data_IF_627217309262
#
_entry.id   IF_627217309262
#
_cell.length_a   1.000
_cell.length_b   1.000
_cell.length_c   1.000
_cell.angle_alpha   90.00
_cell.angle_beta   90.00
_cell.angle_gamma   90.00
#
_symmetry.space_group_name_H-M   'P 1'
#
loop_
_entity.id
_entity.type
_entity.pdbx_description
1 polymer ?
#
# COMPACT_ATOMS: atom_id res chain seq x y z
N UNK A 1 -54.41 8.70 14.12
CA UNK A 1 -53.84 8.39 12.86
C UNK A 1 -52.41 9.17 13.34
N UNK A 2 -51.10 8.33 13.00
CA UNK A 2 -50.56 6.58 12.29
C UNK A 2 -49.28 6.76 13.14
N UNK A 3 -49.19 5.32 13.41
CA UNK A 3 -48.22 4.98 13.93
C UNK A 3 -47.45 4.03 13.06
N UNK A 4 -46.07 4.40 12.76
CA UNK A 4 -44.96 3.48 11.65
C UNK A 4 -44.60 2.66 12.44
N UNK A 5 -44.77 1.58 11.62
CA UNK A 5 -44.36 0.20 11.76
C UNK A 5 -42.13 -0.13 11.73
N UNK A 6 -42.01 -0.33 13.54
CA UNK A 6 -40.30 -0.92 13.15
C UNK A 6 -40.32 -2.29 12.43
N UNK A 7 -39.57 -1.84 11.02
CA UNK A 7 -38.80 -3.18 10.35
C UNK A 7 -37.90 -4.29 11.22
N UNK A 8 -38.23 -5.48 11.59
CA UNK A 8 -37.34 -6.15 12.33
C UNK A 8 -36.65 -6.75 11.08
N UNK A 9 -34.95 -7.66 11.33
CA UNK A 9 -34.41 -7.90 10.79
C UNK A 9 -34.90 -9.57 10.24
N UNK A 10 -35.49 -10.04 8.97
CA UNK A 10 -35.60 -11.04 8.79
C UNK A 10 -34.49 -12.63 9.50
N UNK A 11 -35.20 -13.66 10.25
CA UNK A 11 -34.53 -14.69 10.82
C UNK A 11 -33.62 -15.68 9.73
N UNK A 12 -33.97 -15.12 8.71
CA UNK A 12 -33.27 -15.82 7.40
C UNK A 12 -31.81 -15.36 7.04
N UNK A 13 -31.92 -14.05 7.64
CA UNK A 13 -30.39 -13.50 7.43
C UNK A 13 -29.49 -14.10 8.35
N UNK A 14 -29.99 -14.20 9.39
CA UNK A 14 -29.20 -14.48 10.89
C UNK A 14 -28.83 -15.83 10.74
N UNK A 15 -29.48 -16.90 10.07
CA UNK A 15 -28.99 -17.64 9.84
C UNK A 15 -27.70 -18.09 8.99
N UNK A 16 -28.21 -17.48 7.81
CA UNK A 16 -27.23 -17.71 6.80
C UNK A 16 -26.18 -16.85 7.00
N UNK A 17 -25.98 -15.58 7.89
CA UNK A 17 -24.32 -15.11 8.47
C UNK A 17 -23.81 -15.95 9.64
N UNK A 18 -24.73 -16.74 9.85
CA UNK A 18 -24.12 -17.54 11.19
C UNK A 18 -24.17 -19.21 10.49
N UNK A 19 -23.97 -19.46 9.29
CA UNK A 19 -23.21 -20.45 8.28
C UNK A 19 -22.20 -20.12 8.07
N UNK A 20 -22.46 -18.95 6.96
CA UNK A 20 -20.86 -17.87 6.46
C UNK A 20 -19.53 -18.43 7.46
N UNK A 21 -20.23 -18.06 8.34
CA UNK A 21 -19.27 -17.54 9.54
C UNK A 21 -18.20 -18.62 10.31
N UNK A 22 -19.31 -19.81 10.09
CA UNK A 22 -18.44 -21.15 10.60
C UNK A 22 -18.05 -22.09 9.30
N UNK A 23 -18.14 -21.64 8.16
CA UNK A 23 -17.75 -22.44 6.73
C UNK A 23 -16.25 -21.73 6.74
N UNK A 24 -16.00 -20.12 6.61
CA UNK A 24 -15.03 -19.61 7.65
C UNK A 24 -13.75 -19.99 7.92
N UNK A 25 -14.40 -20.12 9.64
CA UNK A 25 -13.63 -20.63 10.53
C UNK A 25 -13.41 -21.95 10.21
N UNK A 26 -14.07 -22.75 9.43
CA UNK A 26 -13.57 -24.80 9.27
C UNK A 26 -12.81 -24.88 8.47
N UNK A 27 -12.90 -23.36 7.24
CA UNK A 27 -11.20 -23.29 6.04
C UNK A 27 -9.80 -23.17 6.86
N UNK A 28 -10.24 -22.19 7.53
CA UNK A 28 -9.23 -21.14 8.31
C UNK A 28 -8.45 -22.57 8.96
N UNK A 29 -9.19 -23.37 10.29
CA UNK A 29 -8.51 -23.95 11.22
C UNK A 29 -8.62 -25.94 10.27
N UNK A 30 -8.75 -25.77 8.63
CA UNK A 30 -8.32 -26.97 7.62
C UNK A 30 -7.09 -26.33 7.01
N UNK A 31 -6.52 -25.21 6.76
CA UNK A 31 -5.39 -24.36 5.92
C UNK A 31 -4.37 -24.54 7.03
N UNK A 32 -4.85 -23.71 8.27
CA UNK A 32 -3.76 -24.23 9.60
C UNK A 32 -3.45 -25.13 9.59
N UNK A 33 -4.16 -26.09 9.65
CA UNK A 33 -3.86 -28.00 9.86
C UNK A 33 -3.06 -28.47 8.69
N UNK A 34 -3.30 -28.09 7.16
CA UNK A 34 -2.98 -28.55 6.36
C UNK A 34 -1.25 -27.81 6.01
N UNK A 35 -0.82 -26.89 6.30
CA UNK A 35 0.30 -25.98 6.41
C UNK A 35 1.34 -26.73 7.18
N UNK A 36 0.77 -26.83 8.68
CA UNK A 36 1.67 -27.73 9.55
C UNK A 36 2.21 -28.94 9.57
N UNK A 37 1.63 -29.20 8.90
CA UNK A 37 1.64 -30.86 8.10
C UNK A 37 2.45 -30.69 7.06
N UNK A 38 2.64 -29.44 6.16
CA UNK A 38 3.33 -29.89 5.03
C UNK A 38 5.04 -29.32 5.92
N UNK A 39 4.95 -28.39 6.69
CA UNK A 39 6.32 -27.54 7.96
C UNK A 39 6.72 -28.98 8.07
N UNK A 40 6.18 -30.15 9.21
CA UNK A 40 6.31 -31.05 9.98
C UNK A 40 6.65 -32.03 8.86
N UNK A 41 6.82 -32.08 7.71
CA UNK A 41 7.35 -32.79 7.03
C UNK A 41 8.88 -32.43 5.81
N UNK A 42 8.49 -31.28 6.06
CA UNK A 42 9.86 -30.56 5.65
C UNK A 42 10.77 -30.08 6.73
N UNK A 43 10.51 -30.26 7.61
CA UNK A 43 11.97 -30.41 8.65
C UNK A 43 12.22 -32.25 8.80
N UNK A 44 11.09 -32.69 9.11
CA UNK A 44 12.01 -34.09 8.80
C UNK A 44 12.17 -35.25 8.03
N UNK A 45 12.23 -34.29 7.09
CA UNK A 45 12.73 -34.61 5.45
C UNK A 45 14.61 -33.46 5.56
N UNK A 46 14.63 -32.84 5.87
CA UNK A 46 15.52 -32.00 6.34
C UNK A 46 16.45 -32.76 7.34
N UNK A 47 15.93 -33.32 8.33
CA UNK A 47 17.06 -34.08 9.33
C UNK A 47 16.84 -35.81 8.83
N UNK A 48 16.47 -35.89 7.96
CA UNK A 48 16.67 -37.60 7.17
C UNK A 48 17.49 -37.30 6.31
N UNK A 49 17.82 -36.43 5.64
CA UNK A 49 19.05 -35.72 4.79
C UNK A 49 20.40 -35.29 5.24
N UNK A 50 19.84 -34.58 6.25
CA UNK A 50 21.40 -34.26 7.36
C UNK A 50 21.88 -35.77 7.80
N UNK A 51 20.93 -36.62 8.37
CA UNK A 51 22.04 -37.73 9.14
C UNK A 51 22.08 -38.93 7.40
N UNK A 52 21.39 -38.88 6.51
CA UNK A 52 22.01 -39.08 4.92
C UNK A 52 23.10 -38.96 4.70
N UNK A 53 24.07 -37.88 4.98
CA UNK A 53 24.46 -36.92 4.75
C UNK A 53 26.12 -36.78 5.26
N UNK A 54 26.03 -38.28 6.17
CA UNK A 54 27.22 -38.70 6.93
C UNK A 54 27.85 -37.24 8.60
N UNK A 55 27.22 -35.64 7.71
CA UNK A 55 28.04 -34.98 8.26
C UNK A 55 27.38 -34.21 10.14
N UNK A 56 27.94 -34.89 11.22
CA UNK A 56 27.22 -34.66 12.62
C UNK A 56 26.96 -32.83 12.47
N UNK A 57 25.93 -32.41 12.48
CA UNK A 57 25.54 -30.85 13.04
C UNK A 57 26.40 -31.15 14.32
N UNK A 58 27.39 -30.06 14.23
CA UNK A 58 28.06 -29.50 15.80
C UNK A 58 26.43 -29.27 16.81
N UNK A 59 27.44 -29.51 17.71
CA UNK A 59 26.79 -28.82 18.94
C UNK A 59 27.07 -28.17 19.71
N UNK A 60 26.23 -27.38 19.93
CA UNK A 60 26.36 -25.79 21.18
C UNK A 60 25.28 -26.01 22.25
N UNK A 61 26.64 -25.94 23.00
CA UNK A 61 25.31 -26.33 24.88
C UNK A 61 25.34 -25.91 26.16
N UNK A 62 24.91 -25.59 27.07
CA UNK A 62 25.41 -24.93 28.29
C UNK A 62 24.30 -23.52 27.92
N UNK A 63 23.65 -22.57 29.35
CA UNK A 63 23.36 -23.19 30.30
C UNK A 63 21.99 -22.60 30.71
N UNK A 64 21.19 -23.03 32.18
CA UNK A 64 21.64 -24.08 33.20
C UNK A 64 20.91 -23.48 34.16
N UNK A 65 20.44 -24.40 35.44
CA UNK A 65 19.80 -24.00 36.82
C UNK A 65 18.35 -23.48 36.48
N UNK A 66 17.40 -23.79 37.65
CA UNK A 66 16.90 -24.46 38.67
C UNK A 66 15.32 -24.36 38.43
N UNK A 67 15.02 -25.71 39.54
CA UNK A 67 13.76 -25.96 39.85
C UNK A 67 12.88 -27.47 39.96
N UNK A 68 13.08 -27.25 41.21
CA UNK A 68 12.60 -28.81 42.46
C UNK A 68 11.05 -28.88 41.81
N UNK A 69 10.99 -30.83 42.01
CA UNK A 69 9.98 -31.79 42.30
C UNK A 69 9.04 -31.81 41.18
N UNK A 70 8.94 -33.25 40.63
CA UNK A 70 8.58 -34.00 42.04
C UNK A 70 7.08 -34.82 41.67
N UNK A 71 6.80 -36.14 41.07
CA UNK A 71 5.88 -36.61 41.34
C UNK A 71 5.11 -37.21 39.85
N UNK A 72 4.94 -39.40 39.92
CA UNK A 72 4.72 -40.00 38.74
C UNK A 72 3.21 -39.97 39.97
N UNK A 73 2.36 -41.12 38.69
CA UNK A 73 2.31 -41.10 37.44
C UNK A 73 1.18 -40.91 37.05
N UNK A 74 0.20 -41.16 35.95
CA UNK A 74 -0.69 -41.90 35.08
C UNK A 74 -1.28 -42.03 33.74
N UNK A 75 -1.10 -43.02 32.90
CA UNK A 75 -2.29 -43.33 32.02
C UNK A 75 -2.90 -42.83 30.99
N UNK A 76 -2.90 -43.37 29.56
CA UNK A 76 -3.83 -43.25 28.77
C UNK A 76 -2.62 -43.91 27.19
N UNK A 77 -2.82 -45.43 27.11
CA UNK A 77 -3.65 -46.10 25.90
C UNK A 77 -3.14 -46.21 24.57
N UNK A 78 -3.27 -46.80 24.22
CA UNK A 78 -2.79 -47.80 22.83
C UNK A 78 -4.33 -48.20 22.12
N UNK A 79 -4.66 -48.34 21.12
CA UNK A 79 -3.58 -48.87 19.96
C UNK A 79 -4.40 -48.33 18.41
N UNK A 80 -3.93 -48.81 17.23
CA UNK A 80 -4.45 -49.54 16.18
C UNK A 80 -5.79 -48.67 15.82
N UNK A 81 -5.85 -49.14 14.14
CA UNK A 81 -6.79 -49.05 12.96
C UNK A 81 -6.40 -49.26 11.88
N UNK A 82 -6.58 -50.14 10.29
CA UNK A 82 -5.93 -50.33 9.86
C UNK A 82 -7.07 -50.18 8.59
N UNK A 83 -6.58 -49.86 6.82
CA UNK A 83 -7.23 -49.64 5.85
C UNK A 83 -6.18 -49.74 4.58
N UNK A 84 -6.57 -50.44 3.24
CA UNK A 84 -5.45 -51.22 2.64
C UNK A 84 -5.27 -51.11 1.39
N UNK A 85 -4.42 -52.03 0.71
CA UNK A 85 -3.66 -52.03 -0.43
C UNK A 85 -4.70 -52.18 -1.91
N UNK A 86 -4.06 -51.42 -2.58
CA UNK A 86 -3.80 -52.05 -4.21
C UNK A 86 -3.56 -50.85 -5.53
N UNK A 87 -3.21 -51.77 -6.83
CA UNK A 87 -2.01 -51.97 -6.80
C UNK A 87 -0.76 -51.35 -8.00
N UNK A 88 0.08 -52.23 -8.22
CA UNK A 88 1.25 -51.60 -9.01
C UNK A 88 0.88 -51.57 -10.24
N UNK A 89 1.54 -50.73 -11.84
CA UNK A 89 2.34 -50.58 -12.69
C UNK A 89 4.11 -50.79 -12.84
N UNK A 90 4.39 -51.54 -13.61
CA UNK A 90 6.08 -51.40 -14.11
C UNK A 90 7.34 -50.66 -14.59
N UNK A 91 8.46 -50.95 -14.85
CA UNK A 91 9.17 -49.90 -15.09
C UNK A 91 10.52 -50.12 -16.71
N UNK A 92 10.78 -49.65 -17.12
CA UNK A 92 11.76 -49.52 -18.24
C UNK A 92 11.17 -49.09 -19.87
N UNK A 93 12.23 -48.97 -20.23
CA UNK A 93 14.38 -48.93 -20.37
C UNK A 93 14.70 -47.33 -20.44
N UNK A 94 16.11 -47.50 -20.62
CA UNK A 94 17.48 -46.51 -21.08
C UNK A 94 17.86 -46.81 -22.50
N UNK A 95 18.49 -45.54 -22.86
CA UNK A 95 19.47 -45.86 -23.77
C UNK A 95 19.79 -45.14 -24.87
N UNK A 96 20.89 -44.47 -25.44
CA UNK A 96 21.99 -44.22 -25.09
C UNK A 96 22.78 -42.71 -26.17
N UNK A 97 23.67 -42.28 -25.89
CA UNK A 97 24.65 -41.75 -26.95
C UNK A 97 23.97 -40.69 -27.61
N UNK A 98 25.29 -39.65 -28.29
CA UNK A 98 27.03 -39.40 -28.48
C UNK A 98 27.44 -38.05 -28.68
N UNK A 99 28.52 -37.57 -28.75
CA UNK A 99 29.10 -36.26 -28.68
C UNK A 99 29.52 -35.67 -30.03
N UNK A 100 29.72 -34.24 -30.06
CA UNK A 100 30.20 -34.01 -31.32
C UNK A 100 31.35 -32.83 -30.70
N UNK A 101 32.51 -32.18 -30.50
CA UNK A 101 33.06 -30.89 -30.58
C UNK A 101 33.08 -30.27 -31.58
N UNK A 102 32.56 -29.03 -31.57
CA UNK A 102 33.10 -28.06 -32.90
C UNK A 102 33.95 -26.11 -32.07
N UNK A 103 34.95 -26.36 -32.24
CA UNK A 103 35.39 -24.90 -32.66
C UNK A 103 34.52 -23.51 -31.51
N UNK A 104 35.26 -22.96 -30.95
CA UNK A 104 35.98 -21.62 -30.21
C UNK A 104 35.66 -20.74 -31.28
N UNK A 105 35.02 -19.75 -30.83
CA UNK A 105 35.45 -18.14 -31.02
C UNK A 105 35.22 -17.37 -30.12
N UNK A 106 35.60 -16.46 -29.49
CA UNK A 106 34.93 -15.18 -29.32
C UNK A 106 34.10 -14.82 -27.30
N UNK A 107 35.03 -14.93 -27.23
CA UNK A 107 34.72 -14.37 -25.25
C UNK A 107 34.76 -12.78 -25.51
N UNK A 108 33.91 -11.91 -25.20
CA UNK A 108 34.15 -10.53 -24.93
C UNK A 108 33.49 -10.30 -23.92
N UNK A 109 33.89 -9.77 -22.28
CA UNK A 109 33.16 -9.64 -21.47
C UNK A 109 34.23 -9.19 -20.30
N UNK A 110 35.72 -8.97 -20.52
CA UNK A 110 36.38 -7.95 -19.21
C UNK A 110 36.79 -7.37 -19.69
N UNK A 111 36.94 -6.35 -21.10
CA UNK A 111 37.61 -5.43 -21.51
C UNK A 111 36.36 -3.90 -21.06
N UNK A 112 35.29 -4.34 -21.57
CA UNK A 112 34.35 -3.30 -20.91
C UNK A 112 34.61 -2.70 -19.29
N UNK A 113 34.53 -3.61 -18.16
CA UNK A 113 34.74 -3.30 -16.56
C UNK A 113 35.93 -2.37 -17.02
N UNK A 114 36.84 -2.70 -17.46
CA UNK A 114 38.12 -1.85 -17.08
C UNK A 114 38.25 -0.96 -17.65
N UNK A 115 37.08 -0.10 -18.69
CA UNK A 115 37.30 1.16 -19.46
C UNK A 115 36.13 1.95 -18.01
N UNK A 116 34.90 1.14 -17.87
CA UNK A 116 34.17 1.79 -17.27
C UNK A 116 34.86 2.07 -15.53
N UNK A 117 35.75 1.17 -15.03
CA UNK A 117 36.13 1.78 -13.74
C UNK A 117 37.32 3.14 -13.64
N UNK A 118 38.00 2.95 -15.06
CA UNK A 118 39.29 4.27 -15.25
C UNK A 118 38.43 5.18 -15.52
N UNK A 119 36.48 5.22 -15.85
CA UNK A 119 36.36 6.37 -16.34
C UNK A 119 35.64 7.03 -14.76
N UNK A 120 35.34 6.16 -14.01
CA UNK A 120 34.89 6.51 -11.95
C UNK A 120 36.18 7.03 -11.41
N UNK A 121 37.73 6.70 -12.12
CA UNK A 121 38.55 7.18 -11.91
C UNK A 121 39.24 8.92 -11.18
N UNK A 122 38.62 8.91 -12.58
CA UNK A 122 38.38 10.26 -13.27
C UNK A 122 37.45 11.63 -12.63
N UNK A 123 36.65 11.14 -11.94
CA UNK A 123 35.49 12.26 -11.69
C UNK A 123 34.37 12.39 -12.58
N UNK A 124 34.13 11.79 -13.05
CA UNK A 124 32.96 11.81 -14.23
C UNK A 124 31.73 11.13 -14.17
N UNK A 125 30.55 11.55 -14.29
CA UNK A 125 29.63 11.07 -12.98
C UNK A 125 28.39 9.99 -14.46
N UNK A 126 28.91 9.20 -14.40
CA UNK A 126 27.89 8.63 -15.54
C UNK A 126 26.82 7.74 -15.05
N UNK A 127 25.62 7.71 -15.61
CA UNK A 127 24.78 6.95 -14.84
C UNK A 127 24.64 5.71 -15.70
N UNK A 128 24.62 4.60 -15.31
CA UNK A 128 24.08 3.16 -16.10
C UNK A 128 22.43 2.83 -16.63
N UNK A 129 22.40 2.56 -17.52
CA UNK A 129 21.01 2.17 -18.04
C UNK A 129 20.33 1.18 -18.38
N UNK A 130 20.16 0.72 -16.74
CA UNK A 130 18.73 -0.63 -16.58
C UNK A 130 18.17 -0.97 -15.59
N UNK A 131 17.46 0.10 -15.76
CA UNK A 131 15.92 -0.31 -15.05
C UNK A 131 15.21 1.11 -15.26
N UNK A 132 14.16 0.79 -16.60
CA UNK A 132 13.24 1.64 -16.78
C UNK A 132 11.74 1.36 -16.42
N UNK A 133 12.14 1.74 -15.26
CA UNK A 133 10.71 1.42 -14.51
C UNK A 133 10.55 3.29 -14.39
N UNK A 134 9.55 3.70 -15.18
CA UNK A 134 9.80 5.26 -15.43
C UNK A 134 8.69 5.85 -14.60
N UNK A 135 8.61 6.46 -13.21
CA UNK A 135 7.96 6.84 -12.52
C UNK A 135 6.81 7.90 -13.33
N UNK A 136 5.52 8.17 -13.05
CA UNK A 136 4.81 9.42 -13.43
C UNK A 136 5.38 10.31 -13.23
N UNK A 137 5.19 11.07 -14.48
CA UNK A 137 5.97 12.30 -14.18
C UNK A 137 4.86 13.33 -13.99
N UNK A 138 4.03 13.63 -12.61
CA UNK A 138 3.35 14.33 -11.99
C UNK A 138 4.74 14.85 -11.06
N UNK A 139 3.95 16.67 -11.08
CA UNK A 139 5.05 17.05 -10.13
C UNK A 139 6.99 17.51 -10.42
N UNK A 140 7.37 18.36 -11.14
CA UNK A 140 8.46 19.21 -10.56
C UNK A 140 7.89 20.53 -10.95
N UNK A 141 7.32 21.13 -9.70
CA UNK A 141 7.23 22.31 -9.59
C UNK A 141 8.30 22.08 -8.38
N UNK A 142 8.89 22.83 -8.42
CA UNK A 142 10.10 22.69 -6.84
C UNK A 142 8.78 23.67 -5.53
N UNK A 143 8.88 23.01 -4.83
CA UNK A 143 7.77 23.78 -3.81
C UNK A 143 8.54 24.89 -3.53
N UNK A 144 7.60 26.34 -2.91
CA UNK A 144 8.70 27.82 -3.34
C UNK A 144 9.33 27.27 -1.71
N UNK A 145 10.63 27.41 -1.29
CA UNK A 145 11.32 27.47 -0.46
C UNK A 145 10.51 27.92 1.65
N UNK A 146 9.68 26.59 2.15
CA UNK A 146 8.78 26.64 3.12
C UNK A 146 10.32 27.44 4.49
N UNK A 147 10.12 28.26 4.91
CA UNK A 147 10.50 28.99 5.76
C UNK A 147 10.30 27.45 7.18
N UNK A 148 11.48 26.78 6.95
CA UNK A 148 12.16 25.88 7.99
C UNK A 148 12.37 26.39 8.98
N UNK A 149 11.09 26.31 10.42
CA UNK A 149 11.84 26.16 11.86
C UNK A 149 12.64 24.90 12.31
N UNK A 150 13.58 25.50 13.42
CA UNK A 150 14.21 24.29 14.36
C UNK A 150 13.65 23.13 13.73
N UNK A 151 12.88 22.98 14.89
CA UNK A 151 11.34 22.03 15.01
C UNK A 151 10.63 22.24 13.23
N UNK A 152 10.92 20.90 12.57
CA UNK A 152 10.09 20.88 11.17
C UNK A 152 9.31 19.99 11.13
N UNK A 153 7.88 19.17 11.00
CA UNK A 153 7.45 18.07 10.52
C UNK A 153 6.95 17.99 8.89
N UNK A 154 6.75 16.65 8.73
CA UNK A 154 6.21 16.38 6.90
C UNK A 154 4.79 15.43 7.62
N UNK A 155 3.74 15.80 7.01
CA UNK A 155 2.77 15.02 7.67
C UNK A 155 1.96 14.74 6.18
N UNK A 156 2.48 13.39 5.46
CA UNK A 156 1.90 12.87 4.23
C UNK A 156 1.29 11.75 4.54
N UNK A 157 0.52 11.32 3.50
CA UNK A 157 -0.74 10.28 3.56
C UNK A 157 -1.00 9.95 1.80
N UNK A 158 -1.44 8.97 1.75
CA UNK A 158 -0.89 8.49 0.41
C UNK A 158 -2.20 7.54 -0.10
N UNK A 159 -2.97 7.88 -1.20
CA UNK A 159 -4.17 7.00 -1.16
C UNK A 159 -3.76 5.96 -2.49
N UNK A 160 -4.02 4.30 -2.19
CA UNK A 160 -4.39 3.51 -3.19
C UNK A 160 -5.68 2.82 -3.43
N UNK A 161 -6.12 3.22 -4.31
CA UNK A 161 -7.75 2.82 -4.61
C UNK A 161 -8.38 2.39 -5.82
N UNK A 162 -9.00 1.13 -5.95
CA UNK A 162 -9.53 0.35 -6.93
C UNK A 162 -10.78 0.65 -6.76
N UNK A 163 -11.64 0.72 -8.07
CA UNK A 163 -12.92 0.60 -8.20
C UNK A 163 -13.77 -0.27 -9.45
N UNK A 164 -14.64 -0.75 -9.66
CA UNK A 164 -14.96 -1.28 -10.91
C UNK A 164 -15.96 0.14 -11.43
N UNK A 165 -16.11 -0.36 -12.55
CA UNK A 165 -17.14 0.69 -14.15
C UNK A 165 -18.43 0.37 -13.35
N UNK A 166 -19.03 -0.33 -12.38
CA UNK A 166 -20.40 -0.14 -11.82
C UNK A 166 -20.37 0.21 -10.00
N UNK A 167 -19.60 1.17 -9.92
CA UNK A 167 -18.59 2.12 -8.74
C UNK A 167 -18.28 1.32 -7.64
N UNK A 168 -18.62 0.27 -7.43
CA UNK A 168 -17.97 -1.41 -6.65
C UNK A 168 -16.27 -1.02 -5.96
N UNK A 169 -16.56 -0.74 -4.64
CA UNK A 169 -15.22 -0.71 -4.63
C UNK A 169 -14.41 -2.07 -3.86
N UNK A 170 -13.66 -2.23 -5.03
CA UNK A 170 -12.63 -3.58 -4.68
C UNK A 170 -11.29 -3.39 -3.85
N UNK A 171 -10.96 -2.07 -3.64
CA UNK A 171 -9.86 -1.80 -2.10
C UNK A 171 -9.21 -0.41 -2.00
N UNK A 172 -9.27 0.06 -1.21
CA UNK A 172 -8.99 1.51 -0.55
C UNK A 172 -8.09 1.54 0.44
N UNK A 173 -6.94 1.53 0.33
CA UNK A 173 -5.82 1.78 1.58
C UNK A 173 -5.73 3.14 1.19
N UNK A 174 -5.72 3.97 2.76
CA UNK A 174 -4.60 5.06 2.95
C UNK A 174 -3.67 5.00 3.91
N UNK A 175 -2.33 5.65 3.48
CA UNK A 175 -1.16 5.08 4.65
C UNK A 175 -0.73 6.76 4.63
N UNK A 176 -0.51 6.66 5.90
CA UNK A 176 0.07 8.41 6.17
C UNK A 176 0.85 8.40 7.05
N UNK A 177 1.94 9.44 7.25
CA UNK A 177 3.53 9.66 8.15
C UNK A 177 3.55 10.69 8.72
N UNK A 178 3.41 11.07 10.36
CA UNK A 178 4.10 12.28 10.44
C UNK A 178 5.87 11.45 10.37
N UNK A 179 6.61 12.51 9.68
CA UNK A 179 7.95 12.91 9.98
C UNK A 179 8.24 13.83 10.57
N UNK A 180 9.12 13.83 11.53
CA UNK A 180 9.98 14.65 12.70
C UNK A 180 11.21 15.18 12.04
N UNK A 181 11.96 16.30 11.75
CA UNK A 181 12.78 17.00 11.70
C UNK A 181 13.22 17.43 13.08
N UNK A 182 14.63 17.93 13.71
CA UNK A 182 15.35 18.82 14.46
C UNK A 182 15.82 18.94 13.51
N UNK A 183 16.67 20.46 13.88
CA UNK A 183 18.45 21.21 13.55
C UNK A 183 18.91 21.73 14.59
N UNK A 184 18.27 21.70 15.46
CA UNK A 184 18.94 22.68 17.27
C UNK A 184 18.61 21.81 18.19
N UNK A 185 20.12 21.67 19.03
CA UNK A 185 20.39 20.61 20.02
C UNK A 185 19.42 21.03 20.92
N UNK A 186 19.11 22.43 21.41
CA UNK A 186 18.59 23.19 22.48
C UNK A 186 16.88 22.47 22.54
N UNK A 187 16.58 22.24 21.09
CA UNK A 187 15.00 21.46 20.41
C UNK A 187 15.18 20.31 20.77
N UNK A 188 16.08 19.59 21.03
CA UNK A 188 15.97 18.53 20.65
C UNK A 188 15.25 17.18 21.81
N UNK A 189 14.45 17.84 22.76
CA UNK A 189 14.05 17.16 23.77
C UNK A 189 12.83 17.71 23.46
N UNK A 190 11.88 17.04 23.23
CA UNK A 190 10.19 17.76 22.46
C UNK A 190 9.27 17.35 22.76
N UNK A 191 8.16 16.77 22.76
CA UNK A 191 6.51 16.59 22.92
C UNK A 191 5.87 16.96 21.82
N UNK A 192 5.72 16.03 20.70
CA UNK A 192 4.23 16.61 19.90
C UNK A 192 2.96 16.33 20.40
N UNK A 193 2.09 16.99 20.53
CA UNK A 193 0.87 17.10 20.86
C UNK A 193 -0.35 16.81 19.36
N UNK A 194 -1.03 15.58 19.25
CA UNK A 194 -1.81 15.44 18.85
C UNK A 194 -3.35 15.70 18.71
N UNK A 195 -4.19 16.18 17.84
CA UNK A 195 -5.25 16.06 17.71
C UNK A 195 -6.12 15.43 16.89
N UNK A 196 -6.25 14.33 17.16
CA UNK A 196 -7.01 13.32 16.33
C UNK A 196 -8.51 12.70 16.59
N UNK A 197 -9.22 13.54 15.55
CA UNK A 197 -10.52 13.60 15.19
C UNK A 197 -11.04 12.47 14.45
N UNK A 198 -10.08 11.97 13.92
CA UNK A 198 -10.55 10.36 12.77
C UNK A 198 -11.90 9.71 13.73
N UNK A 199 -12.47 9.44 12.33
CA UNK A 199 -13.81 9.05 12.89
C UNK A 199 -13.92 7.44 11.83
N UNK A 200 -12.48 7.55 10.96
CA UNK A 200 -12.48 6.36 9.69
C UNK A 200 -11.78 5.26 10.15
N UNK A 201 -11.51 4.72 11.14
CA UNK A 201 -10.80 3.61 12.32
C UNK A 201 -9.67 3.65 11.76
N UNK A 202 -8.61 4.35 11.88
CA UNK A 202 -7.52 4.36 11.32
C UNK A 202 -6.40 3.60 12.21
N UNK A 203 -5.55 2.96 11.77
CA UNK A 203 -4.84 1.88 12.71
C UNK A 203 -3.60 2.53 13.06
N UNK A 204 -3.68 3.15 14.36
CA UNK A 204 -2.20 3.80 14.47
C UNK A 204 -1.30 3.46 14.77
N UNK A 205 0.71 3.28 14.25
CA UNK A 205 1.54 3.07 14.83
C UNK A 205 2.61 4.23 15.54
N UNK A 206 3.20 4.02 16.24
CA UNK A 206 4.30 4.63 16.56
C UNK A 206 5.41 4.47 16.57
N UNK A 207 6.72 5.51 16.66
CA UNK A 207 7.97 4.25 16.00
C UNK A 207 8.59 3.57 17.67
N UNK A 208 9.20 2.77 17.58
CA UNK A 208 9.38 1.66 18.47
C UNK A 208 10.42 2.74 19.77
N UNK A 209 10.68 3.75 19.56
CA UNK A 209 11.19 4.51 20.56
C UNK A 209 10.50 5.70 21.45
N UNK A 210 9.19 5.74 20.80
CA UNK A 210 8.19 6.70 21.00
C UNK A 210 7.13 5.81 22.37
N UNK A 211 7.10 6.85 23.54
CA UNK A 211 6.26 6.44 24.63
C UNK A 211 4.74 5.95 23.70
N UNK A 212 4.52 4.82 23.75
CA UNK A 212 3.02 4.25 23.26
C UNK A 212 2.15 4.37 24.65
N UNK A 213 2.43 4.61 25.60
CA UNK A 213 1.26 4.81 27.48
C UNK A 213 1.16 6.55 26.79
N UNK A 214 2.21 7.03 26.39
CA UNK A 214 2.05 8.87 26.35
C UNK A 214 1.40 8.85 25.27
N UNK A 215 1.22 8.45 24.33
CA UNK A 215 0.41 8.67 22.87
C UNK A 215 -1.17 7.83 23.33
N UNK A 216 -1.23 7.01 24.11
CA UNK A 216 -2.54 6.03 24.14
C UNK A 216 -3.24 6.83 24.82
N UNK A 217 -2.69 7.56 25.84
CA UNK A 217 -3.18 8.54 27.06
C UNK A 217 -3.44 9.71 27.09
N UNK A 218 -2.55 10.30 26.35
CA UNK A 218 -2.51 12.14 26.40
C UNK A 218 -2.45 12.66 24.46
N UNK A 219 -2.37 12.15 23.78
CA UNK A 219 -2.55 12.19 22.47
C UNK A 219 -1.00 12.74 22.02
N UNK A 220 -0.03 12.54 23.04
CA UNK A 220 1.35 12.71 22.93
C UNK A 220 2.38 12.09 22.29
N UNK A 221 3.30 12.42 21.47
CA UNK A 221 4.19 11.86 20.91
C UNK A 221 5.77 12.29 21.57
N UNK A 222 6.36 12.00 22.29
CA UNK A 222 7.62 11.71 23.26
C UNK A 222 7.99 10.67 22.65
N UNK A 223 9.63 10.87 23.33
CA UNK A 223 10.44 9.42 23.32
C UNK A 223 10.37 9.22 24.68
N UNK A 224 10.16 7.23 24.56
CA UNK A 224 10.51 6.60 26.17
C UNK A 224 11.53 7.24 27.20
N UNK A 225 12.49 7.24 26.56
CA UNK A 225 13.81 8.03 27.66
C UNK A 225 13.80 9.06 27.42
N UNK A 226 12.79 10.16 28.74
CA UNK A 226 12.36 11.75 28.38
C UNK A 226 14.27 12.48 28.01
N UNK A 227 15.39 11.80 28.84
CA UNK A 227 16.40 12.00 28.63
C UNK A 227 17.46 11.99 27.23
N UNK A 228 16.66 11.57 26.02
CA UNK A 228 17.13 11.67 25.01
C UNK A 228 16.25 12.56 23.86
N UNK A 229 17.49 13.26 23.26
CA UNK A 229 17.09 13.95 22.09
C UNK A 229 16.62 13.29 21.07
N UNK A 230 15.85 13.56 20.19
CA UNK A 230 16.00 13.27 18.63
C UNK A 230 17.15 13.64 18.20
N UNK A 231 16.97 12.71 17.05
CA UNK A 231 18.17 12.94 16.32
C UNK A 231 18.35 14.23 15.25
N UNK A 232 19.96 14.73 15.34
CA UNK A 232 19.49 16.00 14.73
C UNK A 232 20.02 15.93 13.62
N UNK A 233 19.34 16.69 12.40
CA UNK A 233 19.37 17.01 11.06
C UNK A 233 18.90 15.59 10.49
N UNK A 234 17.96 14.67 11.23
CA UNK A 234 17.38 13.45 10.28
C UNK A 234 16.58 13.46 10.09
N UNK A 235 15.85 13.18 9.28
CA UNK A 235 14.00 12.47 9.18
C UNK A 235 13.50 11.73 9.74
N UNK A 236 12.99 11.74 10.97
CA UNK A 236 12.52 10.42 11.83
C UNK A 236 10.83 10.18 11.65
N UNK A 237 10.18 9.36 11.34
CA UNK A 237 9.03 8.92 10.84
C UNK A 237 8.47 8.21 12.79
N UNK A 238 7.68 9.27 12.96
CA UNK A 238 7.34 9.23 14.59
C UNK A 238 5.74 8.51 15.12
N UNK A 239 5.11 8.76 14.04
CA UNK A 239 3.78 7.96 13.83
C UNK A 239 3.29 7.77 12.03
N UNK A 240 3.07 6.42 12.16
CA UNK A 240 2.25 6.32 11.28
C UNK A 240 1.09 5.76 10.98
N UNK A 241 0.07 5.73 10.24
CA UNK A 241 -1.17 5.52 10.05
C UNK A 241 -2.02 4.75 8.75
N UNK A 242 -2.64 3.75 9.21
CA UNK A 242 -3.24 3.01 8.17
C UNK A 242 -4.54 2.65 8.01
N UNK A 243 -5.71 3.51 7.13
CA UNK A 243 -6.80 2.64 6.66
C UNK A 243 -6.76 1.49 5.29
N UNK A 244 -7.46 0.41 5.75
CA UNK A 244 -8.01 0.13 4.91
C UNK A 244 -9.45 -0.97 4.77
N UNK A 245 -9.95 -0.53 3.48
CA UNK A 245 -11.47 -0.42 3.23
C UNK A 245 -11.81 -1.23 2.20
N UNK A 246 -13.11 -1.99 1.91
CA UNK A 246 -13.67 -2.07 0.95
C UNK A 246 -15.15 -1.47 0.94
N UNK A 247 -15.24 -0.61 1.88
CA UNK A 247 -16.78 0.22 1.80
C UNK A 247 -16.71 1.60 0.80
N UNK A 248 -17.48 1.52 0.38
CA UNK A 248 -17.88 2.73 -1.21
C UNK A 248 -17.98 4.04 -0.17
N UNK A 249 -18.45 4.22 0.52
CA UNK A 249 -18.96 5.69 1.54
C UNK A 249 -16.93 6.53 2.05
N UNK A 250 -16.30 5.64 2.00
CA UNK A 250 -14.97 6.19 2.26
C UNK A 250 -14.38 7.21 0.50
N UNK A 251 -14.68 6.56 -0.70
CA UNK A 251 -14.05 6.91 -1.99
C UNK A 251 -14.05 8.38 -1.88
N UNK A 252 -13.20 9.30 -1.91
CA UNK A 252 -13.37 10.79 -2.15
C UNK A 252 -13.42 11.41 -2.86
N UNK A 253 -13.61 11.27 -4.08
CA UNK A 253 -13.71 11.38 -5.16
C UNK A 253 -14.37 10.41 -6.06
N UNK A 254 -15.86 9.97 -6.32
CA UNK A 254 -16.53 8.89 -7.10
C UNK A 254 -16.24 9.32 -8.66
N UNK A 255 -15.94 8.87 -9.53
CA UNK A 255 -15.93 9.15 -11.03
C UNK A 255 -17.07 7.98 -12.06
N UNK A 256 -18.20 7.96 -12.82
CA UNK A 256 -18.60 7.14 -13.23
C UNK A 256 -18.25 7.57 -14.62
N UNK A 257 -17.85 6.20 -15.33
CA UNK A 257 -17.58 6.40 -16.56
C UNK A 257 -18.42 5.84 -17.55
N UNK A 258 -19.94 6.28 -18.48
CA UNK A 258 -20.39 5.53 -19.29
C UNK A 258 -20.28 5.82 -20.71
N UNK A 259 -19.52 4.61 -21.35
CA UNK A 259 -19.41 4.37 -22.69
C UNK A 259 -20.62 4.07 -23.42
N UNK A 260 -21.06 4.40 -23.88
CA UNK A 260 -22.30 4.07 -25.62
C UNK A 260 -21.87 3.99 -26.71
N UNK A 261 -22.19 2.83 -27.34
CA UNK A 261 -22.08 2.52 -28.94
C UNK A 261 -23.08 3.15 -29.61
N UNK A 262 -22.48 3.87 -30.27
CA UNK A 262 -23.57 4.50 -31.22
C UNK A 262 -23.04 4.42 -32.68
N UNK A 263 -23.80 5.06 -33.79
CA UNK A 263 -23.79 4.74 -35.05
C UNK A 263 -22.34 5.31 -35.78
N UNK A 264 -21.68 5.88 -35.15
CA UNK A 264 -20.16 6.85 -35.51
C UNK A 264 -19.23 6.43 -35.11
N UNK A 265 -19.31 5.94 -34.29
CA UNK A 265 -18.51 5.76 -33.01
C UNK A 265 -18.92 5.27 -31.54
N UNK A 266 -18.00 5.75 -30.52
CA UNK A 266 -18.86 5.63 -28.86
C UNK A 266 -18.44 7.18 -28.58
N UNK A 267 -20.12 6.97 -27.81
CA UNK A 267 -20.29 8.31 -26.95
C UNK A 267 -20.37 8.03 -25.41
N UNK A 268 -19.03 9.11 -24.91
CA UNK A 268 -18.46 8.45 -23.62
C UNK A 268 -19.17 9.80 -22.86
N UNK A 269 -19.45 9.49 -21.95
CA UNK A 269 -20.10 10.63 -20.80
C UNK A 269 -19.49 10.00 -19.38
N UNK A 270 -18.16 10.97 -18.72
CA UNK A 270 -17.69 10.82 -17.62
C UNK A 270 -18.05 11.90 -16.84
N UNK A 271 -18.22 11.64 -15.36
CA UNK A 271 -18.63 12.37 -14.50
C UNK A 271 -17.91 12.27 -12.79
N UNK A 272 -17.23 13.36 -12.67
CA UNK A 272 -17.02 12.91 -11.09
C UNK A 272 -17.97 13.70 -9.65
N UNK A 273 -18.01 12.74 -8.73
CA UNK A 273 -18.94 14.03 -7.30
C UNK A 273 -17.40 13.87 -6.37
N UNK A 274 -17.29 14.45 -5.44
CA UNK A 274 -16.49 14.78 -4.33
C UNK A 274 -17.30 14.24 -3.13
N UNK A 275 -17.34 13.42 -2.71
CA UNK A 275 -17.63 12.97 -1.41
C UNK A 275 -17.21 13.40 -0.25
N UNK A 276 -16.31 13.98 -0.05
CA UNK A 276 -15.29 14.35 0.92
C UNK A 276 -15.35 15.43 1.10
N UNK A 277 -16.14 16.44 1.16
CA UNK A 277 -16.00 17.82 1.18
C UNK A 277 -15.57 18.74 1.97
N UNK A 278 -14.75 18.11 3.05
CA UNK A 278 -13.28 19.00 3.66
C UNK A 278 -12.05 18.84 3.27
N UNK A 279 -12.14 17.95 1.48
CA UNK A 279 -10.33 18.09 0.93
C UNK A 279 -10.78 19.07 0.09
N UNK A 280 -9.59 19.59 -0.26
CA UNK A 280 -10.08 20.60 -1.41
C UNK A 280 -8.36 20.22 -2.81
N UNK A 281 -9.25 19.74 -3.59
CA UNK A 281 -8.00 18.38 -4.50
C UNK A 281 -7.39 19.50 -5.39
N UNK A 282 -6.17 19.56 -5.37
CA UNK A 282 -5.61 20.66 -6.50
C UNK A 282 -5.11 20.30 -7.10
N UNK A 283 -4.77 20.76 -8.47
CA UNK A 283 -4.34 19.72 -9.73
C UNK A 283 -4.53 18.41 -9.98
N UNK A 284 -5.91 18.55 -10.24
CA UNK A 284 -6.96 17.17 -10.56
C UNK A 284 -6.55 16.64 -12.23
N UNK A 285 -6.34 15.58 -12.62
CA UNK A 285 -5.93 15.21 -13.59
C UNK A 285 -6.72 14.01 -13.66
N UNK A 286 -7.93 13.48 -14.46
CA UNK A 286 -8.77 12.29 -14.11
C UNK A 286 -8.10 11.99 -16.00
N UNK A 287 -7.26 10.70 -15.94
CA UNK A 287 -7.06 10.27 -17.62
C UNK A 287 -8.16 9.13 -17.88
N UNK A 288 -8.61 9.32 -18.73
CA UNK A 288 -9.20 7.94 -19.67
C UNK A 288 -8.37 8.12 -21.09
N UNK A 289 -8.18 6.02 -21.20
CA UNK A 289 -7.40 6.30 -22.50
C UNK A 289 -8.14 5.95 -23.61
N UNK A 290 -7.56 6.01 -25.16
CA UNK A 290 -8.16 6.44 -25.86
C UNK A 290 -8.28 5.43 -26.92
N UNK A 291 -8.82 5.05 -27.77
CA UNK A 291 -8.30 3.92 -29.24
C UNK A 291 -7.19 4.34 -29.95
N UNK A 292 -6.15 3.53 -30.52
CA UNK A 292 -5.37 4.62 -31.29
C UNK A 292 -5.48 3.77 -32.66
N UNK A 293 -5.21 5.11 -33.73
CA UNK A 293 -5.53 4.77 -34.51
C UNK A 293 -6.46 5.66 -35.29
N UNK A 294 -7.42 5.97 -34.74
CA UNK A 294 -9.16 6.66 -35.11
C UNK A 294 -9.21 7.95 -35.28
N UNK A 295 -8.29 8.71 -34.91
CA UNK A 295 -8.53 10.16 -34.87
C UNK A 295 -7.83 10.90 -33.71
N UNK A 296 -8.35 11.55 -33.34
CA UNK A 296 -8.94 12.79 -31.72
C UNK A 296 -9.96 12.32 -31.09
N UNK A 297 -10.61 12.43 -30.38
CA UNK A 297 -11.74 12.38 -29.51
C UNK A 297 -12.55 13.80 -30.06
N UNK A 298 -13.71 13.69 -29.94
CA UNK A 298 -14.47 15.01 -30.61
C UNK A 298 -15.03 15.66 -29.36
N UNK A 299 -14.83 16.41 -28.43
CA UNK A 299 -15.28 17.02 -26.76
C UNK A 299 -16.58 17.98 -27.55
N UNK A 300 -17.74 17.26 -26.59
CA UNK A 300 -18.91 17.82 -26.65
C UNK A 300 -18.88 19.19 -25.47
N UNK A 301 -19.83 18.76 -24.31
CA UNK A 301 -19.92 19.60 -23.16
C UNK A 301 -19.07 19.02 -22.16
N UNK A 302 -18.09 20.54 -22.02
CA UNK A 302 -17.23 19.94 -20.86
C UNK A 302 -17.04 21.17 -19.57
N UNK A 303 -16.86 20.82 -18.05
CA UNK A 303 -16.76 21.23 -17.13
C UNK A 303 -15.09 21.35 -17.04
N UNK A 304 -14.33 22.24 -16.63
CA UNK A 304 -12.97 22.31 -16.92
C UNK A 304 -12.10 22.41 -18.11
N UNK A 305 -10.92 21.99 -18.45
CA UNK A 305 -9.91 22.01 -19.46
C UNK A 305 -9.69 20.41 -20.11
N UNK A 306 -9.51 20.17 -21.14
CA UNK A 306 -8.78 18.66 -21.73
C UNK A 306 -7.46 18.88 -22.17
N UNK A 307 -6.73 17.68 -22.58
CA UNK A 307 -5.61 17.40 -23.14
C UNK A 307 -5.90 15.63 -23.51
N UNK A 308 -5.61 16.28 -24.83
CA UNK A 308 -4.91 14.97 -25.95
C UNK A 308 -3.89 14.83 -26.12
N UNK A 309 -3.39 13.58 -25.55
CA UNK A 309 -2.12 13.10 -26.05
C UNK A 309 -2.13 12.31 -26.74
N UNK A 310 -1.86 12.01 -28.36
CA UNK A 310 -2.03 11.25 -29.38
C UNK A 310 -0.91 10.06 -29.08
N UNK A 311 0.28 10.18 -28.46
CA UNK A 311 1.23 9.41 -28.85
C UNK A 311 1.02 8.58 -27.74
N UNK A 312 0.33 8.78 -26.31
CA UNK A 312 -0.11 7.74 -25.70
C UNK A 312 -1.39 7.40 -25.32
N UNK A 313 -2.10 8.34 -26.60
CA UNK A 313 -3.74 7.59 -26.73
C UNK A 313 -4.30 7.98 -25.80
N UNK A 314 -4.60 9.04 -25.09
CA UNK A 314 -5.24 9.06 -23.24
C UNK A 314 -5.87 10.61 -23.70
N UNK A 315 -6.44 10.92 -23.46
CA UNK A 315 -7.73 11.88 -22.80
C UNK A 315 -7.61 12.46 -21.65
N UNK A 316 -6.76 13.99 -21.27
CA UNK A 316 -6.33 13.94 -19.81
C UNK A 316 -7.67 15.01 -19.42
N UNK A 317 -8.48 15.01 -18.33
CA UNK A 317 -10.00 15.67 -18.34
C UNK A 317 -8.82 16.51 -16.59
N UNK A 318 -9.19 18.11 -16.57
CA UNK A 318 -7.84 18.85 -16.09
C UNK A 318 -8.57 19.74 -15.14
N UNK A 319 -8.77 19.87 -14.07
CA UNK A 319 -9.20 20.59 -13.00
C UNK A 319 -8.09 21.34 -11.62
N UNK A 320 -8.40 22.70 -12.01
CA UNK A 320 -6.85 22.83 -10.78
C UNK A 320 -7.56 22.76 -9.91
N UNK A 321 -8.56 22.97 -9.32
CA UNK A 321 -9.44 22.67 -7.98
C UNK A 321 -10.82 21.80 -8.27
N UNK A 322 -11.10 21.11 -7.24
CA UNK A 322 -11.86 20.29 -6.73
C UNK A 322 -12.34 20.40 -5.72
N UNK A 323 -13.35 20.96 -5.14
CA UNK A 323 -13.46 21.60 -3.80
C UNK A 323 -15.32 21.90 -3.35
N UNK A 324 -15.72 22.16 -1.91
CA UNK A 324 -17.54 22.38 -1.83
C UNK A 324 -17.84 23.25 -2.87
N UNK A 325 -17.68 23.39 -3.42
CA UNK A 325 -18.22 24.54 -4.76
C UNK A 325 -18.49 23.96 -5.97
N UNK A 326 -17.58 23.16 -6.12
CA UNK A 326 -17.67 22.38 -7.63
C UNK A 326 -17.14 20.78 -7.81
N UNK A 327 -18.55 20.22 -6.60
CA UNK A 327 -18.32 19.31 -6.52
C UNK A 327 -18.36 18.23 -7.52
N UNK A 328 -19.48 18.59 -8.26
CA UNK A 328 -19.32 17.78 -9.29
C UNK A 328 -19.41 18.12 -10.80
N UNK A 329 -18.76 17.28 -11.97
CA UNK A 329 -18.65 18.34 -12.77
C UNK A 329 -18.54 16.97 -14.16
N UNK A 330 -18.47 17.06 -15.43
CA UNK A 330 -18.70 16.33 -16.54
C UNK A 330 -18.26 16.21 -17.49
N UNK A 331 -17.90 15.50 -18.16
CA UNK A 331 -16.98 15.12 -20.10
C UNK A 331 -17.99 14.55 -20.74
N UNK A 332 -18.38 14.81 -21.70
CA UNK A 332 -18.72 14.40 -22.93
C UNK A 332 -17.65 14.54 -24.10
N UNK A 333 -17.53 13.09 -24.41
CA UNK A 333 -16.52 12.85 -26.16
C UNK A 333 -17.51 11.52 -26.91
N UNK A 334 -17.00 11.70 -28.57
CA UNK A 334 -16.92 10.81 -28.76
C UNK A 334 -16.05 10.53 -29.64
N UNK A 335 -15.62 9.44 -29.59
CA UNK A 335 -14.15 8.86 -30.91
C UNK A 335 -15.33 7.43 -31.11
N UNK A 336 -14.59 7.17 -32.32
CA UNK A 336 -14.97 5.64 -32.62
C UNK A 336 -13.71 4.54 -32.23
N UNK A 337 -14.29 4.00 -31.39
CA UNK A 337 -13.82 2.29 -30.48
C UNK A 337 -15.16 1.63 -29.92
N UNK A 338 -14.82 1.09 -28.67
CA UNK A 338 -15.81 0.36 -27.91
C UNK A 338 -15.50 0.35 -26.46
N UNK A 339 -16.71 -0.07 -26.10
CA UNK A 339 -16.78 0.39 -24.38
C UNK A 339 -15.38 -0.01 -23.31
N UNK A 340 -14.77 -0.76 -23.51
CA UNK A 340 -13.49 -1.55 -23.51
C UNK A 340 -12.00 -0.67 -22.74
N UNK A 341 -12.29 0.51 -24.40
CA UNK A 341 -10.98 1.21 -24.84
C UNK A 341 -10.86 1.98 -23.65
N UNK A 342 -11.92 2.62 -23.20
CA UNK A 342 -12.05 3.69 -21.98
C UNK A 342 -11.77 3.62 -21.00
N UNK A 343 -11.14 2.31 -20.42
CA UNK A 343 -10.72 1.23 -19.15
C UNK A 343 -9.32 1.31 -19.05
N UNK A 344 -8.77 1.02 -18.06
CA UNK A 344 -8.86 1.86 -16.68
C UNK A 344 -9.00 3.37 -16.90
N UNK A 345 -9.86 4.27 -15.72
CA UNK A 345 -9.76 5.60 -15.73
C UNK A 345 -8.57 5.52 -14.86
N UNK A 346 -7.60 6.61 -14.65
CA UNK A 346 -6.42 7.23 -14.10
C UNK A 346 -6.75 8.19 -12.85
N UNK A 347 -7.16 8.81 -12.08
CA UNK A 347 -6.70 10.01 -11.24
C UNK A 347 -5.79 10.36 -10.55
N UNK A 348 -5.33 11.59 -10.70
CA UNK A 348 -4.12 12.10 -9.72
C UNK A 348 -4.81 13.14 -9.45
N UNK A 349 -4.18 13.67 -8.25
CA UNK A 349 -4.35 14.88 -7.59
C UNK A 349 -3.34 15.15 -6.52
N UNK A 350 -3.19 16.77 -6.03
CA UNK A 350 -2.75 16.65 -4.47
C UNK A 350 -3.47 17.67 -3.99
N UNK A 351 -3.57 17.07 -2.51
CA UNK A 351 -3.81 17.38 -1.76
C UNK A 351 -3.59 18.90 -0.10
N UNK A 352 -3.49 19.89 0.23
CA UNK A 352 -2.79 20.50 1.04
C UNK A 352 -3.93 20.25 2.58
N UNK A 353 -4.66 19.71 2.68
CA UNK A 353 -5.58 18.98 3.69
C UNK A 353 -5.62 17.44 3.71
N UNK A 354 -4.98 16.86 4.67
CA UNK A 354 -5.40 15.31 4.96
C UNK A 354 -7.09 14.86 4.98
N UNK A 355 -6.87 13.42 4.49
CA UNK A 355 -8.02 12.94 4.30
C UNK A 355 -8.58 12.06 5.95
N UNK A 356 -7.36 11.80 6.59
CA UNK A 356 -7.38 11.45 8.13
C UNK A 356 -7.40 12.71 8.77
N UNK A 357 -8.11 12.90 9.92
CA UNK A 357 -8.20 14.05 11.02
C UNK A 357 -6.86 14.03 11.88
N UNK A 358 -5.99 13.72 11.75
CA UNK A 358 -4.86 13.60 12.47
C UNK A 358 -4.14 15.03 11.54
N UNK A 359 -4.01 15.29 13.15
CA UNK A 359 -3.19 17.34 13.02
C UNK A 359 -1.61 17.19 14.45
N UNK A 360 -0.57 18.21 14.33
CA UNK A 360 0.19 18.35 15.11
C UNK A 360 -0.28 19.81 15.74
N UNK A 361 -1.23 20.20 16.66
CA UNK A 361 -1.44 21.32 17.19
C UNK A 361 -0.58 22.00 18.21
N UNK A 362 0.26 21.39 18.78
CA UNK A 362 1.66 21.97 19.42
C UNK A 362 2.85 21.22 19.73
N UNK A 363 3.86 21.98 19.79
CA UNK A 363 5.23 20.94 20.67
C UNK A 363 5.36 22.01 21.80
N UNK A 364 6.01 21.19 22.54
CA UNK A 364 6.04 21.67 23.91
C UNK A 364 8.17 21.14 23.57
N UNK A 365 8.89 21.76 24.83
CA UNK A 365 10.10 21.06 25.54
C UNK A 365 9.86 19.85 26.85
N UNK A 366 10.13 19.13 26.66
CA UNK A 366 9.96 17.79 27.47
C UNK A 366 10.08 18.44 29.15
N UNK A 367 11.36 19.37 29.45
CA UNK A 367 11.06 19.81 30.38
C UNK A 367 10.29 20.98 31.01
N UNK A 368 9.50 21.06 31.66
CA UNK A 368 8.78 22.32 31.70
C UNK A 368 7.30 22.64 31.17
N UNK A 369 7.50 21.63 30.34
CA UNK A 369 6.45 21.65 28.94
C UNK A 369 6.19 23.37 28.40
N UNK A 370 7.01 24.46 28.43
CA UNK A 370 7.22 25.23 27.52
C UNK A 370 7.25 25.28 26.24
N UNK A 371 6.15 25.71 25.33
CA UNK A 371 5.88 25.88 24.00
C UNK A 371 7.17 26.43 22.85
N UNK A 372 7.29 25.31 21.75
CA UNK A 372 8.05 25.55 21.16
C UNK A 372 7.60 25.79 19.84
N UNK A 373 8.45 26.78 18.76
CA UNK A 373 8.29 27.18 17.72
C UNK A 373 8.28 26.14 16.72
N UNK A 374 7.20 25.76 15.31
CA UNK A 374 7.50 24.46 14.80
C UNK A 374 6.94 24.70 13.49
N UNK A 375 7.08 24.23 12.19
CA UNK A 375 6.82 24.48 11.01
C UNK A 375 6.84 23.06 10.48
N UNK A 376 5.21 23.00 9.48
CA UNK A 376 4.68 21.93 9.27
C UNK A 376 4.73 21.77 7.63
N UNK A 377 4.90 20.75 6.64
CA UNK A 377 4.39 20.67 5.73
C UNK A 377 3.05 19.66 5.31
N UNK A 378 2.18 19.82 4.65
CA UNK A 378 1.04 18.76 4.83
C UNK A 378 0.33 18.38 3.21
N UNK A 379 0.70 17.69 3.08
CA UNK A 379 0.05 16.77 1.89
C UNK A 379 -0.81 15.49 1.70
N UNK A 380 -1.63 15.49 0.77
CA UNK A 380 -2.31 13.99 0.49
C UNK A 380 -2.20 13.97 -0.77
N UNK A 381 -1.62 12.97 -1.09
CA UNK A 381 -1.34 13.06 -2.64
C UNK A 381 -1.83 10.76 -3.42
N UNK A 382 -2.00 10.97 -4.54
CA UNK A 382 -2.32 9.68 -5.17
C UNK A 382 -0.84 8.69 -5.14
N UNK A 383 -1.01 7.57 -5.03
CA UNK A 383 -0.15 6.92 -5.08
C UNK A 383 -0.68 5.44 -6.09
N UNK A 384 -2.01 5.31 -6.10
CA UNK A 384 -2.94 4.74 -7.03
C UNK A 384 -4.68 4.68 -7.18
N UNK A 385 -5.08 5.39 -8.32
CA UNK A 385 -6.05 5.52 -8.43
C UNK A 385 -6.80 5.47 -9.97
N UNK A 386 -8.01 4.24 -9.84
CA UNK A 386 -8.24 3.44 -10.99
C UNK A 386 -9.36 3.19 -11.18
N UNK A 387 -10.16 3.16 -11.66
CA UNK A 387 -11.46 2.25 -11.85
C UNK A 387 -11.48 1.74 -13.03
N UNK A 388 -11.57 0.36 -12.85
CA UNK A 388 -10.95 -0.88 -13.88
C UNK A 388 -11.92 -1.76 -15.07
#
# INVERSE_FOLDING_TARGET
>A
MSIWPRFAPSQRWTRMRKRCFRAVRETQEREAKAEMRRKAKELQQARRDAERSGKKAPGFGGFGSTGMGGGNPNTIITDTLIEPEKPKVAPAPIRPSGPSKALKLGARGKEVDSFVDKLKSEGENILSPTSLKRPSEASKVLPPPINMESVHMKVEEKISLTCGRDGGLQNMEVLGMITLRVSDDQVGRVRLHLNNNDRKGVQLQTHPNVDKKLFSTDSLLGLKNPEKSFPLNSDVGVLKWRLQTTDESFIPLTINCWPSEGATGCDVNIEYELQEEGLELNDVVITIPVPSGVGAPVIGDLDGDYRHDSRRNILEWCHPVIDAKNKTGSLEFNVAGQPNDFFPVHVSFVSKNNYCDIQVVKVTHVDGDSPVRFSMETSFVVDKYEIL
#
